data_IF_685435506024
#
_entry.id   IF_685435506024
#
_cell.length_a   1.000
_cell.length_b   1.000
_cell.length_c   1.000
_cell.angle_alpha   90.00
_cell.angle_beta   90.00
_cell.angle_gamma   90.00
#
_symmetry.space_group_name_H-M   'P 1'
#
loop_
_entity.id
_entity.type
_entity.pdbx_description
1 polymer ?
#
# COMPACT_ATOMS: atom_id res chain seq x y z
N UNK A 1 7.95 17.06 -10.69
CA UNK A 1 7.93 17.90 -10.97
C UNK A 1 6.12 18.54 -10.86
N UNK A 2 5.51 19.68 -10.80
CA UNK A 2 4.61 20.18 -10.32
C UNK A 2 3.78 19.38 -11.88
N UNK A 3 4.31 19.72 -12.85
CA UNK A 3 3.40 19.31 -14.21
C UNK A 3 3.24 17.68 -14.14
N UNK A 4 3.87 16.77 -13.83
CA UNK A 4 3.96 15.41 -13.70
C UNK A 4 2.95 15.38 -12.63
N UNK A 5 2.84 15.98 -11.81
CA UNK A 5 1.51 15.73 -10.73
C UNK A 5 0.33 16.31 -11.21
N UNK A 6 0.44 17.51 -11.94
CA UNK A 6 -1.05 17.92 -12.84
C UNK A 6 -1.39 16.45 -13.78
N UNK A 7 -0.76 15.99 -14.65
CA UNK A 7 -1.01 14.67 -15.37
C UNK A 7 -1.33 13.11 -14.88
N UNK A 8 -0.73 13.05 -13.48
CA UNK A 8 -1.28 12.09 -12.76
C UNK A 8 -2.75 12.45 -12.17
N UNK A 9 -3.49 13.93 -11.65
CA UNK A 9 -4.52 14.31 -11.04
C UNK A 9 -5.37 13.94 -12.05
N UNK A 10 -4.83 14.28 -13.46
CA UNK A 10 -5.95 14.42 -14.57
C UNK A 10 -6.22 12.64 -14.96
N UNK A 11 -5.77 12.02 -14.66
CA UNK A 11 -5.55 10.10 -14.86
C UNK A 11 -6.25 10.08 -13.83
N UNK A 12 -5.78 9.82 -12.44
CA UNK A 12 -6.40 10.02 -11.52
C UNK A 12 -8.45 10.35 -11.62
N UNK A 13 -8.34 11.63 -12.10
CA UNK A 13 -9.88 11.91 -12.46
C UNK A 13 -10.53 11.10 -13.39
N UNK A 14 -9.76 10.29 -13.94
CA UNK A 14 -11.14 9.31 -15.28
C UNK A 14 -10.55 7.46 -14.53
N UNK A 15 -9.80 7.42 -13.82
CA UNK A 15 -9.37 6.07 -13.39
C UNK A 15 -10.42 5.30 -12.83
N UNK A 16 -11.27 4.59 -12.95
CA UNK A 16 -12.14 3.46 -11.76
C UNK A 16 -11.60 2.80 -10.53
N UNK A 17 -9.93 2.25 -11.19
CA UNK A 17 -9.26 1.86 -10.43
C UNK A 17 -7.76 2.27 -10.42
N UNK A 18 -7.09 2.05 -9.28
CA UNK A 18 -5.80 2.02 -9.21
C UNK A 18 -5.09 0.49 -8.49
N UNK A 19 -3.76 0.39 -9.08
CA UNK A 19 -3.43 -0.94 -8.77
C UNK A 19 -2.33 -0.71 -8.32
N UNK A 20 -2.04 -1.02 -6.77
CA UNK A 20 -0.19 -0.96 -6.41
C UNK A 20 0.16 -1.73 -6.81
N UNK A 21 1.03 -2.43 -7.67
CA UNK A 21 1.48 -3.40 -7.75
C UNK A 21 2.52 -4.30 -7.08
N UNK A 22 2.70 -3.49 -6.01
CA UNK A 22 3.81 -4.04 -4.90
C UNK A 22 4.38 -2.62 -4.00
N UNK A 23 4.71 -2.64 -2.79
CA UNK A 23 4.93 -2.20 -1.75
C UNK A 23 5.96 -1.66 -1.54
N UNK A 24 7.06 -1.53 -2.94
CA UNK A 24 7.97 -1.42 -3.40
C UNK A 24 8.12 0.42 -3.45
N UNK A 25 6.85 1.02 -3.79
CA UNK A 25 6.79 2.25 -4.24
C UNK A 25 6.82 2.98 -3.11
N UNK A 26 5.42 2.48 -2.04
CA UNK A 26 4.81 3.05 -0.91
C UNK A 26 5.80 2.85 0.47
N UNK A 27 6.53 1.63 0.86
CA UNK A 27 7.36 1.28 1.47
C UNK A 27 8.38 2.11 1.57
N UNK A 28 8.76 2.24 0.41
CA UNK A 28 10.07 2.99 0.81
C UNK A 28 9.70 4.75 0.67
N UNK A 29 9.38 5.19 -0.75
CA UNK A 29 9.57 6.64 -0.50
C UNK A 29 8.84 7.18 0.70
N UNK A 30 7.44 6.61 0.78
CA UNK A 30 6.74 7.59 2.27
C UNK A 30 7.91 7.71 3.29
N UNK A 31 8.78 7.17 3.30
CA UNK A 31 9.55 7.43 4.95
C UNK A 31 10.72 8.17 4.76
N UNK A 32 10.62 8.81 3.39
CA UNK A 32 11.04 10.17 2.98
C UNK A 32 10.76 11.16 2.43
N UNK A 33 9.85 11.70 3.28
CA UNK A 33 8.99 12.78 3.12
C UNK A 33 9.34 14.17 3.14
N UNK A 34 11.01 14.40 3.36
CA UNK A 34 11.77 15.91 3.43
C UNK A 34 12.21 15.64 2.04
N UNK A 35 12.40 14.57 1.13
CA UNK A 35 13.01 14.23 0.16
C UNK A 35 11.79 13.99 -1.28
N UNK A 36 10.74 13.46 -0.96
CA UNK A 36 9.51 13.23 -1.55
C UNK A 36 8.63 13.67 -0.89
N UNK A 37 8.33 14.97 -0.83
CA UNK A 37 6.76 15.31 -0.05
C UNK A 37 5.21 14.96 -0.77
N UNK A 38 5.96 15.20 -2.03
CA UNK A 38 4.72 14.96 -2.68
C UNK A 38 4.12 13.62 -3.57
N UNK A 39 5.38 12.51 -2.95
CA UNK A 39 4.78 11.15 -3.34
C UNK A 39 4.35 10.56 -2.04
N UNK A 40 5.43 10.49 -0.50
CA UNK A 40 4.89 10.75 0.87
C UNK A 40 3.31 10.66 0.71
N UNK A 41 2.96 12.10 0.75
CA UNK A 41 1.38 12.67 0.84
C UNK A 41 0.43 11.78 -0.23
N UNK A 42 0.71 11.66 -1.41
CA UNK A 42 -0.07 10.61 -2.46
C UNK A 42 -0.49 9.51 -1.87
N UNK A 43 0.79 8.38 -1.62
CA UNK A 43 0.41 7.57 -0.83
C UNK A 43 -0.46 7.35 0.33
N UNK A 44 -0.11 8.25 1.17
CA UNK A 44 -0.71 8.61 2.57
C UNK A 44 -2.54 8.68 2.22
N UNK A 45 -2.59 10.09 1.22
CA UNK A 45 -3.72 9.95 0.79
C UNK A 45 -4.95 9.35 -0.14
N UNK A 46 -3.99 8.50 -0.90
CA UNK A 46 -4.74 7.09 -1.65
C UNK A 46 -5.19 6.06 -0.58
N UNK A 47 -4.13 5.72 0.54
CA UNK A 47 -4.57 4.39 1.52
C UNK A 47 -5.50 4.92 2.88
N UNK A 48 -5.66 6.39 2.69
CA UNK A 48 -6.62 6.97 3.54
C UNK A 48 -8.23 7.49 3.17
N UNK A 49 -8.32 6.99 2.15
CA UNK A 49 -9.33 7.62 1.50
C UNK A 49 -9.96 8.64 1.12
N UNK A 50 -8.49 9.04 1.12
CA UNK A 50 -8.69 11.18 0.55
C UNK A 50 -8.60 11.05 -1.07
N UNK A 51 -8.67 10.67 -1.56
CA UNK A 51 -8.91 10.82 -2.85
C UNK A 51 -9.70 10.22 -4.02
N UNK A 52 -11.48 9.53 -3.22
CA UNK A 52 -12.10 9.36 -4.17
C UNK A 52 -12.08 7.60 -4.43
N UNK A 53 -11.04 7.23 -3.34
CA UNK A 53 -10.79 5.98 -3.94
C UNK A 53 -11.23 4.61 -2.56
N UNK A 54 -11.75 4.14 -2.64
CA UNK A 54 -11.48 2.80 -1.31
C UNK A 54 -10.98 1.55 -1.65
N UNK A 55 -10.63 0.92 -0.76
CA UNK A 55 -10.11 -0.62 -1.27
C UNK A 55 -11.23 -1.89 -1.95
N UNK A 56 -10.45 -2.15 -2.44
CA UNK A 56 -11.50 -3.27 -3.46
C UNK A 56 -10.90 -4.57 -3.39
N UNK A 57 -9.44 -4.99 -3.42
CA UNK A 57 -9.13 -6.32 -2.84
C UNK A 57 -7.31 -5.82 -2.90
N UNK A 58 -7.07 -6.63 -1.68
CA UNK A 58 -5.84 -7.05 -1.47
C UNK A 58 -5.32 -8.34 -1.67
N UNK A 59 -4.03 -8.78 -2.23
CA UNK A 59 -3.23 -9.93 -2.34
C UNK A 59 -1.90 -9.58 -2.06
N UNK A 60 -1.76 -10.86 -1.62
CA UNK A 60 -0.17 -11.07 -0.91
C UNK A 60 -0.03 -12.69 -0.37
N UNK A 61 1.29 -13.17 -0.54
CA UNK A 61 2.08 -14.20 -0.34
C UNK A 61 2.59 -13.95 0.84
N UNK A 62 2.72 -14.43 2.37
CA UNK A 62 3.15 -14.89 3.41
C UNK A 62 3.49 -16.04 3.96
N UNK A 63 4.69 -15.86 4.05
CA UNK A 63 5.91 -17.33 4.88
C UNK A 63 4.80 -18.03 5.68
N UNK A 64 4.99 -19.27 5.77
CA UNK A 64 3.81 -19.97 6.65
C UNK A 64 4.91 -21.36 7.04
N UNK A 65 4.80 -21.64 8.60
CA UNK A 65 5.26 -22.74 9.42
C UNK A 65 3.78 -23.67 9.58
N UNK A 66 3.56 -24.11 8.52
CA UNK A 66 1.86 -24.55 8.85
C UNK A 66 0.87 -23.94 9.17
N UNK A 67 0.24 -23.82 9.77
CA UNK A 67 -0.76 -22.83 10.45
C UNK A 67 -0.43 -21.13 10.67
N UNK A 68 0.75 -21.58 11.28
CA UNK A 68 1.23 -19.84 11.75
C UNK A 68 1.99 -19.42 10.23
N UNK A 69 1.26 -17.94 10.16
CA UNK A 69 1.39 -17.16 8.93
C UNK A 69 2.84 -15.90 9.44
N UNK A 70 3.36 -16.00 9.07
CA UNK A 70 4.50 -14.37 9.45
C UNK A 70 4.11 -13.50 8.78
N UNK A 71 3.75 -12.46 9.40
CA UNK A 71 3.17 -11.23 8.51
C UNK A 71 4.04 -10.14 8.94
N UNK A 72 4.50 -8.83 8.07
CA UNK A 72 5.37 -8.14 8.37
C UNK A 72 4.16 -6.65 8.49
N UNK A 73 4.25 -5.60 8.87
CA UNK A 73 4.09 -4.50 8.47
C UNK A 73 4.34 -3.40 7.96
N UNK A 74 4.60 -3.49 6.31
CA UNK A 74 4.91 -1.84 5.77
C UNK A 74 5.34 -0.72 5.99
N UNK A 75 4.05 -0.37 6.67
CA UNK A 75 4.02 1.16 7.14
C UNK A 75 3.92 1.01 8.57
N UNK A 76 4.49 0.34 9.29
CA UNK A 76 4.79 0.29 10.57
C UNK A 76 6.05 1.49 10.50
N UNK A 77 5.05 2.73 11.32
CA UNK A 77 6.36 4.03 11.32
C UNK A 77 5.78 4.99 10.02
N UNK A 78 4.94 5.02 9.66
CA UNK A 78 4.42 6.08 8.93
C UNK A 78 3.15 6.19 8.79
N UNK A 79 2.81 7.62 8.41
CA UNK A 79 1.43 8.14 8.84
C UNK A 79 0.33 7.95 8.19
N UNK A 80 0.57 6.92 8.06
CA UNK A 80 -0.90 6.17 7.02
C UNK A 80 -0.75 4.25 7.53
N UNK A 81 -1.54 3.52 7.58
CA UNK A 81 -1.93 2.25 7.86
C UNK A 81 -2.36 1.84 6.31
N UNK A 82 -2.07 0.41 5.95
CA UNK A 82 -2.83 -0.31 5.24
C UNK A 82 -3.85 -0.63 5.43
N UNK A 83 -4.78 -1.19 4.80
CA UNK A 83 -6.02 -1.73 5.16
C UNK A 83 -6.67 -2.76 5.37
N UNK A 84 -7.45 -3.19 6.70
CA UNK A 84 -7.12 -4.29 7.30
C UNK A 84 -7.51 -5.61 6.55
N UNK A 85 -8.04 -5.22 5.03
CA UNK A 85 -8.26 -6.52 4.15
C UNK A 85 -6.94 -7.41 3.49
N UNK A 86 -5.86 -6.37 4.02
CA UNK A 86 -4.54 -6.65 3.23
C UNK A 86 -3.50 -7.75 4.32
N UNK A 87 -4.47 -8.41 4.86
CA UNK A 87 -4.07 -9.33 6.11
C UNK A 87 -4.35 -10.56 5.34
N UNK A 88 -3.18 -12.09 5.98
CA UNK A 88 -3.34 -13.09 5.43
C UNK A 88 -4.33 -13.49 6.30
N UNK A 89 -5.32 -14.59 5.81
CA UNK A 89 -6.34 -15.44 6.62
C UNK A 89 -4.94 -17.24 7.45
N UNK A 90 -4.86 -16.75 8.85
CA UNK A 90 -4.33 -17.83 9.29
C UNK A 90 -5.04 -18.26 10.66
N UNK A 91 -4.90 -19.30 11.16
CA UNK A 91 -5.17 -19.69 12.41
C UNK A 91 -4.14 -18.91 13.92
N UNK A 92 -2.90 -18.58 13.57
CA UNK A 92 -2.01 -18.11 13.85
C UNK A 92 -1.18 -17.02 13.41
N UNK A 93 -0.75 -15.93 13.71
CA UNK A 93 -0.05 -14.57 13.19
C UNK A 93 0.85 -14.17 13.85
N UNK A 94 2.07 -14.32 13.77
CA UNK A 94 3.32 -13.89 14.22
C UNK A 94 3.35 -12.92 13.58
N UNK A 95 3.14 -11.32 14.20
CA UNK A 95 3.21 -10.12 13.25
C UNK A 95 4.58 -9.86 14.12
N UNK A 96 4.99 -9.43 13.02
CA UNK A 96 6.99 -8.90 12.59
C UNK A 96 6.28 -7.01 12.65
N UNK A 97 7.57 -6.50 12.81
CA UNK A 97 7.62 -5.13 12.58
C UNK A 97 7.71 -4.91 11.08
N UNK A 98 8.44 -4.23 10.94
CA UNK A 98 8.74 -3.75 9.17
C UNK A 98 9.94 -4.80 8.94
N UNK A 99 9.96 -5.39 7.86
CA UNK A 99 10.79 -5.94 6.94
C UNK A 99 11.99 -4.96 6.42
N UNK A 100 13.04 -5.19 6.38
CA UNK A 100 13.47 -4.20 4.92
C UNK A 100 12.98 -4.76 3.58
N UNK A 101 12.93 -4.11 2.73
CA UNK A 101 13.08 -4.31 0.79
C UNK A 101 13.43 -5.22 0.68
N UNK A 102 14.44 -5.75 0.87
CA UNK A 102 15.31 -6.87 0.39
C UNK A 102 14.98 -8.32 1.03
N UNK A 103 14.34 -8.24 1.72
CA UNK A 103 13.43 -9.41 2.43
C UNK A 103 12.07 -9.94 1.96
N UNK A 104 11.28 -8.68 1.26
CA UNK A 104 10.45 -8.55 0.77
C UNK A 104 9.66 -8.56 -0.55
N UNK A 105 10.19 -7.96 -1.55
CA UNK A 105 10.19 -7.41 -2.55
C UNK A 105 10.45 -8.65 -3.75
N UNK A 106 10.75 -9.39 -3.50
CA UNK A 106 11.36 -10.54 -4.46
C UNK A 106 10.24 -11.96 -4.20
N UNK A 107 10.08 -12.23 -2.88
CA UNK A 107 8.93 -13.78 -2.81
C UNK A 107 8.27 -13.54 -2.09
N UNK A 108 7.33 -11.98 -1.88
CA UNK A 108 6.33 -12.12 -1.11
C UNK A 108 5.71 -10.39 -1.59
N UNK A 109 5.37 -10.39 -2.65
CA UNK A 109 4.34 -9.06 -3.09
C UNK A 109 3.00 -9.31 -2.55
N UNK A 110 2.72 -7.64 -2.30
CA UNK A 110 1.27 -7.06 -1.99
C UNK A 110 0.63 -6.55 -2.93
N UNK A 111 0.03 -6.46 -3.31
CA UNK A 111 -0.79 -6.15 -4.59
C UNK A 111 -2.27 -4.99 -3.83
N UNK A 112 -2.10 -4.06 -3.73
CA UNK A 112 -3.35 -3.42 -3.21
C UNK A 112 -4.28 -2.62 -4.58
N UNK A 113 -5.60 -2.91 -4.67
CA UNK A 113 -6.23 -2.75 -5.57
C UNK A 113 -7.58 -1.44 -5.51
N UNK A 114 -7.50 -0.62 -5.67
CA UNK A 114 -8.36 0.81 -4.89
C UNK A 114 -9.33 0.53 -6.15
N UNK A 115 -10.55 0.83 -5.58
CA UNK A 115 -11.71 1.22 -6.57
C UNK A 115 -12.38 2.55 -6.51
N UNK A 116 -12.57 3.69 -7.71
CA UNK A 116 -13.52 4.67 -7.30
C UNK A 116 -14.55 4.34 -6.10
N UNK A 117 -14.96 5.25 -5.33
CA UNK A 117 -16.32 5.17 -4.86
C UNK A 117 -16.50 6.31 -5.38
N UNK A 118 -18.41 6.69 -5.70
CA UNK A 118 -19.38 7.06 -6.29
C UNK A 118 -19.32 7.70 -4.74
N UNK A 119 -19.15 8.69 -4.56
CA UNK A 119 -20.47 9.84 -3.10
C UNK A 119 -21.52 9.53 -4.00
N UNK A 120 -22.10 8.80 -2.65
CA UNK A 120 -23.96 9.03 -2.60
C UNK A 120 -24.11 10.51 -2.12
#
# INVERSE_FOLDING_TARGET
TPEKWGEIAEILAQTDYVVIASRRGYGALARWPERYPSTARYYRLLFENGMGFELAACFGRYPRLGPLALVDDPTAGLDFSLPALCQPEAPFLLRLRRLDESFVVYDHPQVVILRRYEAK
#
